data_IF_964821280839
#
_entry.id   IF_964821280839
#
_cell.length_a   1.000
_cell.length_b   1.000
_cell.length_c   1.000
_cell.angle_alpha   90.00
_cell.angle_beta   90.00
_cell.angle_gamma   90.00
#
_symmetry.space_group_name_H-M   'P 1'
#
loop_
_entity.id
_entity.type
_entity.pdbx_description
1 polymer ?
#
# COMPACT_ATOMS: atom_id res chain seq x y z
N UNK A 1 -26.95 27.24 56.47
CA UNK A 1 -25.31 26.47 56.63
C UNK A 1 -24.64 25.51 56.16
N UNK A 2 -23.23 25.58 55.95
CA UNK A 2 -21.85 24.76 55.43
C UNK A 2 -20.51 25.34 55.85
N UNK A 3 -20.35 24.40 56.25
CA UNK A 3 -18.52 24.83 56.31
C UNK A 3 -17.65 25.07 55.36
N UNK A 4 -17.01 26.33 55.35
CA UNK A 4 -16.17 26.34 53.84
C UNK A 4 -15.21 25.35 54.06
N UNK A 5 -14.68 24.43 53.42
CA UNK A 5 -13.60 23.31 53.76
C UNK A 5 -12.49 24.02 54.39
N UNK A 6 -11.64 22.95 55.69
CA UNK A 6 -10.60 23.47 56.55
C UNK A 6 -9.42 23.16 55.86
N UNK A 7 -9.47 21.99 54.68
CA UNK A 7 -8.27 21.96 54.06
C UNK A 7 -8.49 22.93 53.09
N UNK A 8 -8.94 23.86 52.87
CA UNK A 8 -8.14 25.43 52.17
C UNK A 8 -7.44 26.04 53.37
N UNK A 9 -7.39 26.10 54.67
CA UNK A 9 -6.87 26.48 55.83
C UNK A 9 -5.37 25.98 56.10
N UNK A 10 -5.25 24.20 55.58
CA UNK A 10 -4.02 24.05 55.77
C UNK A 10 -3.15 24.01 54.34
N UNK A 11 -3.65 24.50 53.42
CA UNK A 11 -2.99 24.74 52.08
C UNK A 11 -2.04 26.12 52.19
N UNK A 12 -2.60 26.85 53.04
CA UNK A 12 -1.94 28.46 53.13
C UNK A 12 -0.69 28.47 53.90
N UNK A 13 -0.99 27.22 55.64
CA UNK A 13 -0.10 27.45 56.63
C UNK A 13 0.97 26.10 55.74
N UNK A 14 0.49 25.01 54.99
CA UNK A 14 1.69 24.30 54.80
C UNK A 14 2.12 25.24 53.56
N UNK A 15 2.59 26.47 53.95
CA UNK A 15 3.21 27.23 52.51
C UNK A 15 4.81 26.60 52.22
N UNK A 16 4.84 25.29 51.88
CA UNK A 16 6.41 25.16 51.68
C UNK A 16 6.05 24.19 50.34
N UNK A 17 5.74 24.34 49.87
CA UNK A 17 5.27 23.73 48.05
C UNK A 17 6.79 23.57 47.01
N UNK A 18 7.68 22.74 48.13
CA UNK A 18 9.12 22.37 47.18
C UNK A 18 8.06 21.64 45.82
N UNK A 19 8.32 22.49 44.58
CA UNK A 19 7.98 21.52 43.48
C UNK A 19 9.14 20.49 43.31
N UNK A 20 9.04 19.30 43.79
CA UNK A 20 9.71 18.15 43.51
C UNK A 20 10.70 18.59 42.34
N UNK A 21 11.54 18.89 42.19
CA UNK A 21 12.81 19.30 41.31
C UNK A 21 12.99 17.85 40.45
N UNK A 22 12.41 17.54 39.33
CA UNK A 22 12.56 16.17 39.02
C UNK A 22 14.05 15.70 38.89
N UNK A 23 14.75 15.20 39.90
CA UNK A 23 16.23 14.58 40.10
C UNK A 23 15.94 13.15 39.56
N UNK A 24 15.56 13.35 38.28
CA UNK A 24 15.94 12.43 37.16
C UNK A 24 16.65 12.65 36.21
N UNK A 25 17.52 11.60 35.57
CA UNK A 25 18.69 12.10 34.62
C UNK A 25 17.24 12.34 33.46
N UNK A 26 17.85 13.39 32.48
CA UNK A 26 16.60 13.75 31.30
C UNK A 26 16.22 12.52 30.38
N UNK A 27 15.90 12.36 29.70
CA UNK A 27 15.83 11.54 28.57
C UNK A 27 15.78 12.38 27.40
N UNK A 28 16.85 11.78 26.43
CA UNK A 28 17.16 12.27 24.69
C UNK A 28 15.62 12.67 24.19
N UNK A 29 16.00 12.99 23.23
CA UNK A 29 14.67 13.48 21.77
C UNK A 29 14.16 12.44 21.24
N UNK A 30 13.28 11.41 21.02
CA UNK A 30 12.95 10.00 20.16
C UNK A 30 13.24 10.33 18.69
N UNK A 31 13.46 9.32 18.09
CA UNK A 31 14.05 9.25 16.79
C UNK A 31 13.10 8.95 16.05
N UNK A 32 12.14 9.35 14.73
CA UNK A 32 11.13 8.39 14.14
C UNK A 32 11.77 8.37 12.54
N UNK A 33 11.36 7.15 12.37
CA UNK A 33 11.71 6.41 10.90
C UNK A 33 10.90 5.99 10.80
N UNK A 34 10.31 6.46 8.96
CA UNK A 34 9.44 5.53 8.05
C UNK A 34 10.22 4.68 7.53
N UNK A 35 9.27 3.00 7.81
CA UNK A 35 9.59 2.26 6.79
C UNK A 35 8.59 2.16 6.14
N UNK A 36 9.03 2.08 4.69
CA UNK A 36 8.19 1.20 3.86
C UNK A 36 8.28 -0.32 3.31
N UNK A 37 7.00 -0.96 3.30
CA UNK A 37 6.73 -1.74 3.86
C UNK A 37 5.91 -2.91 2.41
N UNK A 38 6.33 -3.74 2.16
CA UNK A 38 5.62 -4.69 1.28
C UNK A 38 4.35 -5.80 1.76
N UNK A 39 3.16 -5.76 1.05
CA UNK A 39 2.40 -6.48 1.42
C UNK A 39 2.83 -8.11 1.44
N UNK A 40 3.07 -8.69 1.17
CA UNK A 40 3.98 -10.08 1.34
C UNK A 40 5.18 -9.72 1.93
N UNK A 41 5.52 -8.73 2.50
CA UNK A 41 6.43 -8.74 4.07
C UNK A 41 5.90 -8.61 4.92
N UNK A 42 4.40 -7.83 5.02
CA UNK A 42 3.98 -8.22 6.20
C UNK A 42 3.18 -9.08 6.36
N UNK A 43 2.70 -10.12 5.52
CA UNK A 43 1.95 -11.50 5.44
C UNK A 43 3.03 -12.60 6.13
N UNK A 44 4.16 -12.40 5.07
CA UNK A 44 5.47 -13.64 6.17
C UNK A 44 5.95 -13.01 6.96
N UNK A 45 6.39 -11.72 7.21
CA UNK A 45 7.12 -11.43 8.45
C UNK A 45 8.67 -11.45 7.90
N UNK A 46 8.87 -10.78 8.17
CA UNK A 46 10.57 -10.30 7.95
C UNK A 46 11.36 -9.18 8.96
N UNK A 47 12.89 -9.68 8.96
CA UNK A 47 14.03 -8.69 9.70
C UNK A 47 14.19 -7.86 8.76
N UNK A 48 14.21 -6.42 8.47
CA UNK A 48 14.73 -5.12 7.98
C UNK A 48 15.39 -4.62 8.28
N UNK A 49 16.99 -4.81 7.97
CA UNK A 49 17.55 -4.39 8.33
C UNK A 49 17.96 -2.46 8.18
N UNK A 50 18.79 -1.32 8.70
CA UNK A 50 18.18 0.07 8.38
C UNK A 50 19.92 0.50 9.19
N UNK A 51 20.42 1.00 8.77
CA UNK A 51 21.69 2.34 9.48
C UNK A 51 21.16 3.96 9.39
N UNK A 52 21.41 4.11 10.44
CA UNK A 52 21.27 5.29 11.04
C UNK A 52 22.29 5.64 11.72
N UNK A 53 22.47 7.19 11.46
CA UNK A 53 23.65 7.79 11.86
C UNK A 53 23.18 8.59 13.24
N UNK A 54 23.72 8.04 14.46
CA UNK A 54 23.29 8.54 15.84
C UNK A 54 24.51 9.29 16.16
N UNK A 55 24.59 10.12 17.11
CA UNK A 55 25.56 10.63 17.70
C UNK A 55 25.52 10.27 19.21
N UNK A 56 27.31 9.93 19.35
CA UNK A 56 27.33 9.65 20.69
C UNK A 56 28.75 9.90 20.85
N UNK A 57 28.92 10.61 22.30
CA UNK A 57 30.08 11.71 22.74
C UNK A 57 31.36 10.50 22.60
N UNK A 58 32.32 11.35 22.14
CA UNK A 58 33.58 10.94 21.61
C UNK A 58 34.41 10.08 22.79
N UNK A 59 34.06 10.18 24.56
CA UNK A 59 34.14 10.01 25.53
C UNK A 59 33.09 9.79 26.70
N UNK A 60 32.33 8.54 26.73
CA UNK A 60 31.09 7.98 27.27
C UNK A 60 31.24 8.35 28.86
N UNK A 61 32.07 7.68 29.11
CA UNK A 61 32.72 7.88 30.41
C UNK A 61 33.04 9.12 31.23
N UNK A 62 34.00 10.19 30.55
CA UNK A 62 34.23 11.46 30.98
C UNK A 62 33.29 12.50 30.80
N UNK A 63 33.56 13.12 32.37
CA UNK A 63 32.55 14.06 33.33
C UNK A 63 32.62 15.02 31.80
N UNK A 64 31.32 15.55 31.37
CA UNK A 64 31.60 16.52 30.21
C UNK A 64 32.03 17.83 30.53
N UNK A 65 32.94 18.96 30.17
CA UNK A 65 33.80 19.85 30.57
C UNK A 65 32.61 21.08 30.81
N UNK A 66 32.65 21.68 31.98
CA UNK A 66 32.17 22.83 31.80
C UNK A 66 32.70 24.04 31.15
N UNK A 67 31.32 24.55 30.26
CA UNK A 67 31.25 26.09 29.60
C UNK A 67 31.60 27.15 30.23
N UNK A 68 32.58 27.70 30.29
CA UNK A 68 33.39 28.99 31.20
C UNK A 68 32.40 29.99 30.49
N UNK A 69 32.30 30.03 29.13
CA UNK A 69 31.31 31.01 28.81
C UNK A 69 29.68 31.29 29.32
N UNK A 70 29.19 30.68 30.01
CA UNK A 70 28.01 30.69 30.55
C UNK A 70 27.89 29.83 32.05
N UNK A 71 29.09 30.08 33.01
CA UNK A 71 29.47 29.35 34.64
C UNK A 71 28.49 28.16 34.59
N UNK A 72 28.44 26.64 33.38
CA UNK A 72 27.69 25.45 33.20
C UNK A 72 25.94 26.15 33.45
N UNK A 73 25.44 27.01 33.14
CA UNK A 73 23.84 27.66 33.32
C UNK A 73 23.41 27.41 32.00
N UNK A 74 23.94 27.52 30.97
CA UNK A 74 23.80 26.83 29.08
C UNK A 74 23.01 27.99 28.78
N UNK A 75 22.88 28.69 29.81
CA UNK A 75 22.13 30.36 28.88
C UNK A 75 23.17 31.29 29.45
N UNK A 76 22.66 32.71 29.05
CA UNK A 76 23.29 33.96 28.93
C UNK A 76 22.01 34.92 29.21
N UNK A 77 22.27 36.32 29.99
CA UNK A 77 21.91 37.68 30.09
C UNK A 77 22.10 38.38 29.37
N UNK A 78 21.39 38.08 28.12
CA UNK A 78 21.36 39.55 27.79
C UNK A 78 20.79 41.03 27.76
N UNK A 79 21.24 41.77 27.70
CA UNK A 79 20.36 43.03 27.73
C UNK A 79 20.00 44.28 26.95
N UNK A 80 18.76 43.86 26.70
CA UNK A 80 18.15 44.45 25.56
C UNK A 80 17.35 45.98 26.02
N UNK A 81 17.55 47.58 25.09
CA UNK A 81 17.28 48.64 25.42
C UNK A 81 16.10 48.21 24.67
N UNK A 82 14.61 48.51 25.12
CA UNK A 82 13.15 49.04 24.26
C UNK A 82 12.77 49.89 23.89
N UNK A 83 13.37 50.98 24.80
CA UNK A 83 12.65 52.29 24.70
C UNK A 83 13.96 53.34 25.69
N UNK A 84 13.28 54.39 25.65
CA UNK A 84 14.27 55.52 26.30
C UNK A 84 13.86 55.35 28.17
N UNK A 85 15.07 54.98 28.91
CA UNK A 85 14.93 53.92 30.38
C UNK A 85 14.04 52.66 30.79
N UNK A 86 13.72 52.19 29.72
CA UNK A 86 13.64 50.76 29.58
C UNK A 86 14.66 49.83 28.93
N UNK A 87 14.78 48.66 29.83
CA UNK A 87 16.21 48.26 30.07
C UNK A 87 15.27 46.18 30.48
N UNK A 88 15.06 45.83 29.20
CA UNK A 88 14.62 44.22 29.59
C UNK A 88 15.98 43.06 29.34
N UNK A 89 15.86 42.40 30.66
CA UNK A 89 17.01 40.81 30.67
C UNK A 89 16.17 40.37 29.93
N UNK A 90 16.64 39.64 28.99
CA UNK A 90 15.99 38.56 28.56
C UNK A 90 17.40 37.18 28.55
N UNK A 91 16.42 36.10 29.05
CA UNK A 91 17.43 35.01 28.51
C UNK A 91 17.95 34.41 27.66
N UNK A 92 18.95 34.09 26.67
CA UNK A 92 19.35 34.08 25.36
C UNK A 92 20.13 32.18 26.04
N UNK A 93 19.67 31.60 24.69
CA UNK A 93 21.02 30.12 24.71
C UNK A 93 22.18 30.47 24.79
N UNK A 94 23.23 30.18 25.48
CA UNK A 94 24.77 30.59 24.68
C UNK A 94 25.08 29.61 23.62
N UNK A 95 25.64 30.69 23.03
CA UNK A 95 26.14 29.99 21.89
C UNK A 95 27.19 28.96 22.00
N UNK A 96 27.99 29.04 22.63
CA UNK A 96 29.01 28.22 23.20
C UNK A 96 28.78 26.57 23.67
N UNK A 97 27.65 26.54 24.08
CA UNK A 97 27.14 25.44 24.25
C UNK A 97 25.72 24.93 23.79
N UNK A 98 25.27 25.75 23.20
CA UNK A 98 23.67 25.14 22.91
C UNK A 98 23.11 24.84 23.60
N UNK A 99 22.97 25.63 24.77
CA UNK A 99 22.08 25.27 26.16
C UNK A 99 22.46 24.53 27.09
N UNK A 100 23.21 23.24 26.54
CA UNK A 100 23.34 22.53 27.47
C UNK A 100 24.42 23.09 29.12
N UNK A 101 24.74 23.94 28.73
CA UNK A 101 25.86 24.15 29.76
C UNK A 101 27.63 23.78 29.77
N UNK A 102 27.74 22.56 28.96
CA UNK A 102 28.72 22.02 29.15
C UNK A 102 29.07 22.09 27.63
N UNK A 103 30.47 22.07 27.33
CA UNK A 103 31.24 21.07 25.83
C UNK A 103 31.57 19.65 25.82
N UNK A 104 31.39 19.15 24.66
CA UNK A 104 31.50 17.57 24.70
C UNK A 104 31.73 17.71 23.47
N UNK A 105 32.72 16.93 22.53
CA UNK A 105 33.09 16.55 21.61
C UNK A 105 32.17 14.95 20.98
N UNK A 106 30.99 15.39 20.43
CA UNK A 106 30.41 14.26 19.50
C UNK A 106 30.71 13.45 18.05
N UNK A 107 30.63 12.40 17.83
CA UNK A 107 31.06 11.71 16.74
C UNK A 107 29.81 11.38 16.04
N UNK A 108 29.54 11.05 14.74
CA UNK A 108 28.33 10.50 13.94
C UNK A 108 29.06 9.25 14.27
N UNK A 109 28.03 8.04 14.25
CA UNK A 109 28.58 6.75 14.48
C UNK A 109 26.99 6.27 13.42
N UNK A 110 27.64 5.39 12.55
CA UNK A 110 26.76 4.40 11.80
C UNK A 110 26.10 3.38 12.31
N UNK A 111 25.28 3.24 13.12
CA UNK A 111 24.29 2.15 13.77
C UNK A 111 23.73 1.14 12.95
N UNK A 112 23.34 0.22 13.05
CA UNK A 112 22.89 -0.92 12.21
C UNK A 112 21.46 -1.50 13.13
N UNK A 113 20.44 -1.15 12.64
CA UNK A 113 19.45 -1.30 13.86
C UNK A 113 18.56 -2.35 12.84
N UNK A 114 18.03 -3.92 13.27
CA UNK A 114 17.40 -4.82 13.12
C UNK A 114 15.93 -4.47 13.49
N UNK A 115 15.32 -3.97 12.42
CA UNK A 115 13.36 -3.60 12.20
C UNK A 115 13.03 -5.47 12.10
N UNK A 116 12.15 -5.50 13.20
CA UNK A 116 11.15 -7.16 13.07
C UNK A 116 10.35 -6.90 12.75
N UNK A 117 9.48 -7.32 11.63
CA UNK A 117 8.23 -6.78 10.97
C UNK A 117 7.50 -8.25 11.47
N UNK A 118 6.72 -7.78 12.50
CA UNK A 118 5.64 -9.27 12.74
C UNK A 118 4.75 -9.47 11.81
N UNK A 119 4.23 -10.73 11.89
CA UNK A 119 3.08 -11.30 10.49
C UNK A 119 1.96 -10.24 10.89
N UNK A 120 1.08 -10.09 10.11
CA UNK A 120 -0.28 -9.29 9.98
C UNK A 120 -0.01 -7.89 10.67
N UNK A 121 1.04 -7.26 11.30
CA UNK A 121 1.43 -5.52 11.30
C UNK A 121 0.83 -4.70 10.91
N UNK A 122 0.31 -3.74 11.27
CA UNK A 122 -0.46 -2.73 10.52
C UNK A 122 -0.34 -1.41 10.08
N UNK A 123 -0.66 -1.12 8.63
CA UNK A 123 -0.32 -0.08 8.44
C UNK A 123 -0.31 1.40 9.73
N UNK A 124 0.84 2.38 9.93
CA UNK A 124 1.08 3.24 10.74
C UNK A 124 1.20 2.64 12.51
N UNK A 125 1.74 1.06 12.66
CA UNK A 125 1.84 0.41 13.45
C UNK A 125 3.79 1.06 13.80
N UNK A 126 3.65 1.26 15.29
CA UNK A 126 4.98 1.38 15.98
C UNK A 126 6.11 0.41 16.21
N UNK A 127 6.98 0.32 16.05
CA UNK A 127 7.97 -0.58 16.40
C UNK A 127 8.96 0.32 17.31
N UNK A 128 9.56 0.16 18.70
CA UNK A 128 10.35 1.11 19.39
C UNK A 128 11.26 0.20 19.69
N UNK A 129 12.44 1.24 19.32
CA UNK A 129 13.94 0.50 20.01
C UNK A 129 14.30 1.34 20.71
N UNK A 130 14.51 0.80 22.29
CA UNK A 130 15.11 2.26 23.28
C UNK A 130 16.24 2.24 23.51
N UNK A 131 16.60 3.50 23.53
CA UNK A 131 17.62 4.20 23.58
C UNK A 131 18.84 3.93 22.84
N UNK A 132 18.02 4.13 21.47
CA UNK A 132 19.14 3.76 20.45
C UNK A 132 19.14 5.13 19.91
N UNK A 133 19.02 6.08 19.90
CA UNK A 133 18.75 7.67 19.29
C UNK A 133 19.85 8.26 19.83
N UNK A 134 20.13 9.70 19.67
CA UNK A 134 21.69 10.11 20.17
C UNK A 134 21.45 10.32 21.51
N UNK A 135 22.39 10.09 21.88
CA UNK A 135 23.19 9.93 23.48
C UNK A 135 23.93 11.06 23.69
N UNK A 136 23.58 12.14 24.55
CA UNK A 136 23.70 13.18 25.33
C UNK A 136 24.32 12.84 26.84
N UNK A 137 25.58 13.44 26.96
CA UNK A 137 26.02 12.61 28.67
C UNK A 137 25.51 13.07 29.49
N UNK A 138 25.08 12.69 30.86
CA UNK A 138 24.22 12.94 31.87
C UNK A 138 22.70 13.06 31.49
N UNK A 139 22.60 12.07 30.04
CA UNK A 139 21.40 11.90 30.15
C UNK A 139 20.89 10.76 29.79
N UNK A 140 19.69 9.95 29.67
CA UNK A 140 19.50 8.77 29.07
C UNK A 140 19.21 8.38 27.52
N UNK A 141 19.97 8.31 26.62
CA UNK A 141 19.28 8.22 25.53
C UNK A 141 17.27 7.98 25.23
N UNK A 142 17.57 8.83 24.22
CA UNK A 142 15.94 8.59 23.17
C UNK A 142 15.76 7.33 22.50
N UNK A 143 14.86 7.06 22.47
CA UNK A 143 13.65 5.49 21.67
C UNK A 143 14.42 5.89 19.84
N UNK A 144 14.33 4.92 19.27
CA UNK A 144 13.81 5.14 17.67
C UNK A 144 12.43 4.27 17.65
N UNK A 145 12.15 5.52 17.02
CA UNK A 145 10.27 4.60 17.02
C UNK A 145 10.50 4.78 15.45
N UNK A 146 10.68 3.16 14.95
CA UNK A 146 10.16 2.83 13.17
C UNK A 146 8.54 2.82 13.32
N UNK A 147 8.16 3.71 12.32
CA UNK A 147 7.01 4.05 11.75
C UNK A 147 6.51 2.90 10.52
N UNK A 148 5.66 1.88 10.32
CA UNK A 148 5.41 1.07 9.19
C UNK A 148 4.51 1.96 8.19
N UNK A 149 4.62 2.08 7.08
CA UNK A 149 4.35 2.62 5.93
C UNK A 149 3.84 1.56 5.05
N UNK A 150 3.04 0.83 4.84
CA UNK A 150 2.44 -0.01 3.70
C UNK A 150 2.48 0.45 2.53
N UNK A 151 3.40 -0.35 1.29
CA UNK A 151 3.41 0.07 -0.02
C UNK A 151 2.03 -0.67 -0.51
N UNK A 152 1.25 0.13 -1.86
CA UNK A 152 0.22 -0.46 -2.72
C UNK A 152 1.01 -1.51 -3.37
N UNK A 153 0.27 -2.57 -3.38
CA UNK A 153 0.49 -3.60 -4.21
C UNK A 153 0.05 -3.84 -5.85
N UNK A 154 0.08 -3.98 -6.92
CA UNK A 154 -0.24 -4.26 -7.77
C UNK A 154 -1.50 -5.10 -7.81
N UNK A 155 -1.56 -6.20 -7.05
CA UNK A 155 -3.06 -7.09 -7.59
C UNK A 155 -3.95 -6.92 -5.96
N UNK A 156 -3.43 -6.40 -5.03
CA UNK A 156 -4.24 -6.27 -3.79
C UNK A 156 -3.85 -5.39 -2.99
N UNK A 157 -5.31 -5.09 -2.06
CA UNK A 157 -5.73 -3.91 -1.76
C UNK A 157 -6.04 -4.09 -0.34
N UNK A 158 -5.24 -3.78 1.16
CA UNK A 158 -5.77 -4.79 2.17
C UNK A 158 -6.45 -3.77 3.30
N UNK A 159 -7.41 -4.39 3.19
CA UNK A 159 -8.76 -3.76 4.24
C UNK A 159 -8.76 -4.05 5.42
N UNK A 160 -7.66 -3.91 6.75
CA UNK A 160 -7.86 -4.48 8.00
C UNK A 160 -7.14 -5.35 8.27
N UNK A 161 -7.99 -6.29 8.15
CA UNK A 161 -7.11 -7.73 8.50
C UNK A 161 -7.98 -8.93 7.07
N UNK A 162 -8.69 -8.44 6.17
CA UNK A 162 -8.84 -8.59 4.84
C UNK A 162 -7.64 -8.45 4.10
N UNK A 163 -7.86 -8.90 2.57
CA UNK A 163 -7.20 -8.94 1.45
C UNK A 163 -8.80 -8.15 -0.22
N UNK A 164 -8.72 -7.19 -0.82
CA UNK A 164 -9.37 -6.95 -1.74
C UNK A 164 -8.52 -7.37 -3.23
N UNK A 165 -8.91 -8.20 -4.13
CA UNK A 165 -8.69 -8.13 -5.22
C UNK A 165 -9.50 -7.90 -6.35
N UNK A 166 -9.01 -6.87 -7.23
CA UNK A 166 -10.00 -7.13 -8.58
C UNK A 166 -9.89 -8.12 -9.58
N UNK A 167 -10.41 -9.47 -10.29
CA UNK A 167 -9.92 -9.67 -11.16
C UNK A 167 -11.15 -9.54 -12.00
N UNK A 168 -10.38 -9.61 -13.30
CA UNK A 168 -11.33 -9.64 -14.81
C UNK A 168 -11.60 -10.58 -15.11
N UNK A 169 -12.81 -10.70 -16.01
CA UNK A 169 -13.33 -12.26 -16.59
C UNK A 169 -13.86 -11.75 -17.70
N UNK A 170 -14.21 -12.51 -18.38
CA UNK A 170 -14.67 -12.17 -19.92
C UNK A 170 -16.44 -12.58 -19.53
N UNK A 171 -17.57 -12.12 -20.20
CA UNK A 171 -18.74 -12.39 -20.45
C UNK A 171 -19.10 -13.93 -20.27
N UNK A 172 -18.17 -14.81 -21.30
CA UNK A 172 -18.65 -16.29 -21.19
C UNK A 172 -18.27 -16.67 -19.92
N UNK A 173 -17.08 -16.43 -19.03
CA UNK A 173 -16.72 -16.97 -17.36
C UNK A 173 -17.86 -16.29 -16.93
N UNK A 174 -18.15 -14.98 -16.96
CA UNK A 174 -19.05 -14.69 -16.24
C UNK A 174 -20.70 -15.23 -15.91
N UNK A 175 -21.27 -15.84 -16.77
CA UNK A 175 -22.21 -16.64 -17.85
C UNK A 175 -22.08 -17.99 -17.26
N UNK A 176 -20.90 -18.58 -17.68
CA UNK A 176 -21.19 -20.05 -17.83
C UNK A 176 -20.34 -20.24 -16.50
N UNK A 177 -20.02 -19.85 -15.80
CA UNK A 177 -18.54 -20.27 -14.21
C UNK A 177 -17.36 -20.11 -14.66
N UNK A 178 -16.69 -19.08 -14.07
CA UNK A 178 -15.14 -18.82 -14.43
C UNK A 178 -14.37 -19.45 -13.65
N UNK A 179 -12.88 -20.31 -14.10
CA UNK A 179 -12.00 -21.20 -13.13
C UNK A 179 -10.88 -20.10 -13.71
N UNK A 180 -9.76 -19.63 -12.62
CA UNK A 180 -9.22 -18.83 -12.61
C UNK A 180 -8.20 -18.96 -11.72
N UNK A 181 -6.90 -18.79 -12.18
CA UNK A 181 -5.31 -19.31 -10.70
C UNK A 181 -5.31 -17.82 -10.13
N UNK A 182 -4.91 -17.71 -9.31
CA UNK A 182 -4.49 -16.61 -8.40
C UNK A 182 -3.02 -16.74 -7.65
N UNK A 183 -2.15 -15.78 -8.17
CA UNK A 183 -1.34 -16.05 -6.78
C UNK A 183 -1.37 -15.00 -5.49
N UNK A 184 -0.97 -15.72 -4.61
CA UNK A 184 -1.02 -15.53 -3.36
C UNK A 184 0.13 -14.63 -2.66
N UNK A 185 0.36 -13.99 -1.60
CA UNK A 185 1.26 -13.33 -1.00
C UNK A 185 2.38 -14.62 -0.40
N UNK A 186 1.96 -15.39 -0.13
CA UNK A 186 2.58 -16.48 0.17
C UNK A 186 3.10 -17.22 -1.31
N UNK A 187 2.89 -16.92 -2.52
CA UNK A 187 3.63 -17.19 -3.69
C UNK A 187 2.85 -18.70 -3.92
N UNK A 188 1.97 -19.20 -3.50
CA UNK A 188 0.79 -20.25 -3.68
C UNK A 188 -0.04 -19.83 -4.99
N UNK A 189 -0.55 -20.46 -5.54
CA UNK A 189 -1.52 -21.04 -6.42
C UNK A 189 -3.15 -20.98 -6.36
N UNK A 190 -3.71 -20.51 -5.73
CA UNK A 190 -5.09 -20.92 -5.41
C UNK A 190 -5.94 -20.79 -6.85
N UNK A 191 -6.41 -22.27 -7.15
CA UNK A 191 -7.39 -22.16 -8.15
C UNK A 191 -8.99 -22.30 -7.75
N UNK A 192 -9.35 -20.76 -8.00
CA UNK A 192 -10.49 -20.51 -7.62
C UNK A 192 -11.30 -20.93 -8.86
N UNK A 193 -12.59 -21.31 -8.67
CA UNK A 193 -13.62 -21.91 -9.30
C UNK A 193 -14.89 -21.17 -8.61
N UNK A 194 -16.19 -20.42 -10.11
CA UNK A 194 -17.39 -20.55 -9.92
C UNK A 194 -18.14 -21.73 -10.06
N UNK A 195 -19.39 -22.33 -9.56
CA UNK A 195 -20.16 -23.09 -9.99
C UNK A 195 -20.84 -22.96 -11.31
N UNK A 196 -20.69 -24.23 -12.22
CA UNK A 196 -21.05 -23.68 -13.26
C UNK A 196 -22.71 -23.47 -13.80
N UNK A 197 -23.07 -22.78 -14.29
CA UNK A 197 -24.75 -21.54 -14.02
C UNK A 197 -24.08 -20.87 -13.40
N UNK A 198 -23.41 -20.16 -12.13
CA UNK A 198 -23.28 -19.56 -11.58
C UNK A 198 -23.32 -18.19 -11.67
N UNK A 199 -24.14 -17.33 -12.16
CA UNK A 199 -24.04 -16.15 -12.86
C UNK A 199 -23.69 -15.45 -11.97
N UNK A 200 -21.98 -14.39 -12.72
CA UNK A 200 -21.73 -13.37 -11.94
C UNK A 200 -22.15 -11.81 -12.29
N UNK A 201 -22.82 -10.98 -11.58
CA UNK A 201 -23.09 -9.80 -12.14
C UNK A 201 -21.82 -8.88 -12.02
N UNK A 202 -22.00 -8.08 -12.91
CA UNK A 202 -20.78 -6.62 -12.75
C UNK A 202 -20.78 -5.87 -11.53
N UNK A 203 -19.75 -5.92 -10.69
CA UNK A 203 -19.36 -5.55 -9.06
C UNK A 203 -19.71 -6.65 -8.56
N UNK A 204 -20.30 -7.60 -8.59
CA UNK A 204 -19.88 -8.55 -7.66
C UNK A 204 -18.82 -9.27 -6.84
N UNK A 205 -18.95 -9.50 -5.89
CA UNK A 205 -17.83 -9.56 -5.39
C UNK A 205 -18.06 -11.17 -4.10
N UNK A 206 -17.40 -11.95 -4.42
CA UNK A 206 -17.04 -13.03 -3.69
C UNK A 206 -15.77 -12.90 -2.53
N UNK A 207 -16.27 -14.13 -1.42
CA UNK A 207 -15.15 -14.51 -0.03
C UNK A 207 -14.38 -15.52 -0.49
N UNK A 208 -13.31 -15.63 -0.66
CA UNK A 208 -12.60 -17.08 0.06
C UNK A 208 -12.01 -16.69 1.70
N UNK A 209 -12.27 -17.89 2.56
CA UNK A 209 -11.83 -17.73 3.57
C UNK A 209 -10.40 -18.21 4.24
N UNK A 210 -10.08 -17.80 4.86
CA UNK A 210 -8.77 -17.71 5.36
C UNK A 210 -7.43 -17.84 4.40
N UNK A 211 -7.99 -16.93 3.34
CA UNK A 211 -6.60 -16.49 2.42
C UNK A 211 -7.13 -14.47 2.29
N UNK A 212 -7.00 -14.15 3.45
CA UNK A 212 -6.92 -12.38 4.06
C UNK A 212 -5.56 -12.57 4.85
N UNK A 213 -5.06 -11.55 5.27
CA UNK A 213 -3.86 -11.22 6.00
C UNK A 213 -4.07 -12.06 7.48
N UNK A 214 -3.08 -12.49 8.10
CA UNK A 214 -2.93 -13.18 9.35
C UNK A 214 -3.47 -12.02 10.36
N UNK A 215 -3.66 -12.54 11.63
CA UNK A 215 -4.12 -11.58 12.36
C UNK A 215 -2.80 -11.18 13.19
N UNK A 216 -2.45 -9.98 13.26
CA UNK A 216 -1.61 -9.68 14.26
C UNK A 216 -1.53 -10.22 16.05
N UNK A 217 -0.01 -10.96 16.33
CA UNK A 217 -0.05 -11.70 17.81
C UNK A 217 -0.18 -13.10 17.45
N UNK A 218 -1.90 -13.34 16.90
CA UNK A 218 -2.37 -15.01 16.40
C UNK A 218 -2.14 -15.02 14.83
N UNK A 219 -1.10 -15.71 14.07
CA UNK A 219 -0.73 -15.94 12.89
C UNK A 219 -1.48 -16.64 12.12
N UNK A 220 -1.92 -17.90 12.83
CA UNK A 220 -2.69 -19.26 12.62
C UNK A 220 -4.15 -18.66 12.52
N UNK A 221 -4.94 -17.84 12.68
CA UNK A 221 -5.90 -16.80 12.21
C UNK A 221 -5.97 -16.00 11.04
N UNK A 222 -6.16 -15.92 10.00
CA UNK A 222 -6.30 -15.07 8.93
C UNK A 222 -7.59 -14.75 8.88
N UNK A 223 -7.81 -13.35 8.15
CA UNK A 223 -9.23 -13.04 7.45
C UNK A 223 -9.40 -13.63 6.38
N UNK A 224 -10.12 -12.49 5.51
CA UNK A 224 -10.62 -13.32 4.30
C UNK A 224 -10.03 -12.33 3.06
N UNK A 225 -10.42 -13.24 1.66
CA UNK A 225 -9.72 -12.65 0.36
C UNK A 225 -11.06 -12.47 -0.09
N UNK A 226 -11.35 -10.61 -0.61
CA UNK A 226 -12.36 -10.79 -1.50
C UNK A 226 -12.12 -10.60 -3.25
N UNK A 227 -12.47 -10.61 -3.81
CA UNK A 227 -12.44 -11.26 -4.79
C UNK A 227 -13.80 -10.50 -5.75
N UNK A 228 -13.20 -9.09 -6.55
CA UNK A 228 -14.26 -8.35 -6.89
C UNK A 228 -14.28 -8.40 -8.67
N UNK A 229 -15.36 -8.94 -9.09
CA UNK A 229 -15.14 -8.98 -10.49
C UNK A 229 -15.52 -7.52 -11.64
N UNK A 230 -14.61 -7.56 -12.16
CA UNK A 230 -14.77 -7.07 -13.08
C UNK A 230 -14.58 -7.32 -14.96
N UNK A 231 -16.26 -7.51 -15.04
CA UNK A 231 -16.64 -7.77 -16.57
C UNK A 231 -16.34 -7.37 -17.84
N UNK A 232 -15.47 -7.68 -18.16
CA UNK A 232 -15.17 -7.37 -19.82
C UNK A 232 -15.66 -8.30 -21.12
N UNK A 233 -16.53 -6.78 -21.66
CA UNK A 233 -17.64 -7.48 -22.42
C UNK A 233 -16.87 -7.13 -23.38
N UNK A 234 -17.22 -7.72 -24.90
CA UNK A 234 -16.77 -8.07 -26.35
C UNK A 234 -16.88 -6.77 -27.03
N UNK A 235 -16.27 -6.05 -27.64
CA UNK A 235 -15.50 -4.61 -27.96
C UNK A 235 -17.15 -4.56 -29.36
N UNK A 236 -17.67 -3.73 -29.50
CA UNK A 236 -18.87 -3.29 -30.65
C UNK A 236 -18.42 -3.68 -32.20
N UNK A 237 -19.50 -4.71 -32.78
CA UNK A 237 -19.23 -5.21 -33.58
C UNK A 237 -18.40 -6.85 -34.21
N UNK A 238 -18.00 -7.25 -32.75
CA UNK A 238 -17.36 -8.67 -32.85
C UNK A 238 -18.21 -9.74 -32.59
N UNK A 239 -19.63 -9.49 -32.37
CA UNK A 239 -21.20 -10.93 -32.28
C UNK A 239 -21.03 -10.59 -33.91
N UNK A 240 -21.48 -12.04 -34.27
CA UNK A 240 -21.61 -11.88 -35.81
C UNK A 240 -23.11 -11.95 -35.64
N UNK A 241 -24.25 -11.64 -36.70
CA UNK A 241 -25.80 -11.83 -36.68
C UNK A 241 -26.64 -13.58 -36.38
N UNK A 242 -25.65 -14.55 -36.72
CA UNK A 242 -26.00 -15.95 -36.17
C UNK A 242 -25.51 -15.81 -35.17
N UNK A 243 -24.71 -15.64 -34.44
CA UNK A 243 -24.53 -15.28 -32.72
C UNK A 243 -25.31 -14.43 -31.92
N UNK A 244 -25.77 -13.52 -32.44
CA UNK A 244 -27.26 -12.88 -32.02
C UNK A 244 -28.13 -13.77 -32.08
N UNK A 245 -28.97 -14.02 -32.91
CA UNK A 245 -30.19 -15.38 -32.93
C UNK A 245 -29.79 -16.65 -31.98
N UNK A 246 -28.77 -16.86 -31.72
CA UNK A 246 -28.44 -17.86 -30.74
C UNK A 246 -28.20 -17.35 -29.24
N UNK A 247 -27.92 -15.99 -28.73
CA UNK A 247 -27.69 -15.40 -27.71
C UNK A 247 -29.26 -15.07 -27.21
N UNK A 248 -30.22 -14.73 -27.94
CA UNK A 248 -31.30 -14.65 -27.74
C UNK A 248 -32.77 -15.95 -27.74
N UNK A 249 -32.10 -17.13 -27.76
CA UNK A 249 -32.37 -18.20 -27.74
C UNK A 249 -32.22 -18.64 -26.24
N UNK A 250 -31.02 -18.24 -25.68
CA UNK A 250 -30.29 -18.85 -24.58
C UNK A 250 -30.32 -18.00 -23.35
N UNK A 251 -30.75 -16.45 -23.73
CA UNK A 251 -31.07 -15.23 -22.27
C UNK A 251 -32.28 -15.00 -22.62
N UNK A 252 -33.00 -14.41 -21.25
CA UNK A 252 -34.41 -14.38 -20.80
C UNK A 252 -34.70 -13.38 -22.31
N UNK A 253 -35.56 -13.40 -23.13
CA UNK A 253 -36.04 -12.12 -23.88
C UNK A 253 -36.27 -10.84 -22.90
N UNK A 254 -36.41 -9.49 -23.95
CA UNK A 254 -36.44 -8.50 -23.92
C UNK A 254 -37.88 -8.00 -23.29
N UNK A 255 -38.17 -7.64 -22.32
CA UNK A 255 -39.54 -7.39 -21.84
C UNK A 255 -39.92 -6.34 -23.38
N UNK A 256 -41.42 -7.03 -23.80
CA UNK A 256 -42.01 -6.09 -24.87
C UNK A 256 -42.14 -4.39 -24.63
N UNK A 257 -41.72 -3.56 -24.94
CA UNK A 257 -41.99 -1.94 -24.92
C UNK A 257 -43.36 -2.12 -25.45
N UNK A 258 -44.27 -1.47 -25.22
CA UNK A 258 -45.27 -0.93 -26.02
C UNK A 258 -45.19 0.48 -26.16
N UNK A 259 -44.81 1.12 -26.98
CA UNK A 259 -44.45 2.14 -27.83
C UNK A 259 -45.95 2.60 -28.61
N UNK A 260 -46.09 3.41 -28.02
CA UNK A 260 -46.96 5.24 -28.04
C UNK A 260 -47.02 5.11 -29.85
N UNK A 261 -47.98 5.79 -30.79
CA UNK A 261 -47.72 6.26 -31.95
C UNK A 261 -47.45 7.01 -31.86
N UNK A 262 -47.24 8.37 -31.13
CA UNK A 262 -46.88 9.68 -31.06
C UNK A 262 -45.56 9.85 -30.53
N UNK A 263 -44.31 8.56 -30.39
CA UNK A 263 -43.13 8.62 -29.76
C UNK A 263 -41.74 8.95 -30.90
N UNK A 264 -41.21 9.74 -31.01
CA UNK A 264 -40.14 10.16 -31.78
C UNK A 264 -38.59 9.11 -31.31
N UNK A 265 -38.11 8.88 -32.70
CA UNK A 265 -36.87 8.19 -32.86
C UNK A 265 -36.08 8.53 -32.20
N UNK A 266 -35.52 9.11 -30.36
CA UNK A 266 -34.11 9.52 -30.43
C UNK A 266 -32.96 8.82 -30.73
N UNK A 267 -31.70 9.14 -31.21
CA UNK A 267 -30.47 8.14 -31.19
C UNK A 267 -29.94 8.39 -30.19
N UNK A 268 -29.73 7.93 -29.37
CA UNK A 268 -28.43 7.72 -27.96
C UNK A 268 -27.25 7.51 -28.89
N UNK A 269 -26.34 8.67 -28.57
CA UNK A 269 -24.77 8.49 -28.94
C UNK A 269 -24.56 8.98 -27.59
N UNK A 270 -22.95 7.84 -27.64
CA UNK A 270 -22.03 7.85 -26.71
C UNK A 270 -21.65 9.16 -26.82
N UNK A 271 -21.86 9.97 -25.23
CA UNK A 271 -21.32 10.79 -25.01
C UNK A 271 -19.71 10.63 -24.68
N UNK A 272 -18.94 11.09 -25.22
CA UNK A 272 -17.77 10.88 -24.89
C UNK A 272 -16.95 12.05 -23.76
N UNK A 273 -16.09 10.83 -23.00
CA UNK A 273 -16.05 11.61 -21.73
C UNK A 273 -15.80 13.24 -21.29
N UNK A 274 -15.84 13.57 -20.68
CA UNK A 274 -15.56 15.11 -20.26
C UNK A 274 -13.86 15.19 -20.46
N UNK A 275 -13.58 15.27 -21.09
CA UNK A 275 -11.76 15.78 -21.25
C UNK A 275 -11.77 17.07 -20.46
N UNK A 276 -11.14 17.31 -19.67
CA UNK A 276 -11.31 18.51 -18.48
C UNK A 276 -10.34 19.43 -19.19
N UNK A 277 -10.72 20.02 -20.14
CA UNK A 277 -10.12 20.92 -21.54
C UNK A 277 -9.74 21.69 -20.18
N UNK A 278 -8.91 22.28 -19.94
CA UNK A 278 -8.00 23.46 -18.60
C UNK A 278 -7.99 24.97 -18.73
N UNK A 279 -8.63 25.22 -20.18
CA UNK A 279 -8.64 26.88 -20.81
C UNK A 279 -9.30 27.31 -19.45
N UNK A 280 -8.14 27.63 -18.67
CA UNK A 280 -8.12 28.50 -17.86
C UNK A 280 -8.95 30.05 -17.73
N UNK A 281 -10.10 30.53 -17.75
CA UNK A 281 -10.98 32.13 -17.65
C UNK A 281 -11.11 32.30 -16.25
N UNK A 282 -9.80 33.69 -15.83
CA UNK A 282 -10.98 34.03 -14.32
C UNK A 282 -12.10 35.14 -14.87
N UNK A 283 -13.11 34.23 -14.02
CA UNK A 283 -14.54 35.21 -13.94
C UNK A 283 -15.12 34.87 -12.35
N UNK A 284 -14.43 36.10 -12.15
CA UNK A 284 -14.64 35.50 -10.24
C UNK A 284 -15.67 36.88 -10.01
N UNK A 285 -16.70 36.26 -9.57
CA UNK A 285 -18.15 37.36 -9.72
C UNK A 285 -19.06 36.68 -8.65
N UNK A 286 -19.26 37.78 -7.62
CA UNK A 286 -20.21 37.42 -6.07
C UNK A 286 -21.81 37.10 -6.69
N UNK A 287 -21.81 35.96 -6.08
CA UNK A 287 -23.33 35.71 -5.74
C UNK A 287 -23.52 35.12 -4.50
N UNK A 288 -24.22 35.59 -3.42
CA UNK A 288 -23.87 35.46 -2.03
C UNK A 288 -25.40 35.37 -1.37
N UNK A 289 -25.95 34.16 -1.59
CA UNK A 289 -27.43 33.19 -1.08
C UNK A 289 -27.60 31.91 -1.56
N UNK A 290 -27.74 31.29 -0.76
CA UNK A 290 -28.43 31.03 0.57
C UNK A 290 -29.46 30.49 0.94
N UNK A 291 -29.12 29.13 0.62
CA UNK A 291 -30.44 27.92 1.39
C UNK A 291 -29.52 26.83 1.81
N UNK A 292 -30.07 26.50 3.11
CA UNK A 292 -29.47 25.43 3.86
C UNK A 292 -29.69 23.91 3.88
N UNK A 293 -29.39 23.00 3.40
CA UNK A 293 -29.93 21.62 2.87
C UNK A 293 -29.42 20.43 2.75
N UNK A 294 -29.62 19.71 3.88
CA UNK A 294 -29.39 17.87 3.43
C UNK A 294 -27.68 17.75 3.59
N UNK A 295 -27.83 16.30 4.28
CA UNK A 295 -27.30 15.18 4.24
C UNK A 295 -25.97 14.72 3.62
N UNK A 296 -25.02 14.78 4.70
CA UNK A 296 -23.34 14.20 4.29
C UNK A 296 -23.85 12.60 3.94
N UNK A 297 -23.40 12.02 2.29
CA UNK A 297 -22.75 11.11 2.24
C UNK A 297 -21.52 11.59 1.28
N UNK A 298 -20.27 10.51 1.80
CA UNK A 298 -19.33 11.06 2.23
C UNK A 298 -18.58 9.74 0.53
N UNK A 299 -18.72 10.02 -0.86
CA UNK A 299 -18.13 9.74 -1.61
C UNK A 299 -16.91 9.46 -1.68
N UNK A 300 -15.98 8.60 -2.02
CA UNK A 300 -14.10 8.52 -1.89
C UNK A 300 -13.73 9.02 -3.88
N UNK A 301 -12.69 9.85 -4.13
CA UNK A 301 -12.35 9.72 -5.35
C UNK A 301 -11.79 9.09 -6.14
N UNK A 302 -11.87 8.56 -7.00
CA UNK A 302 -11.49 7.16 -7.64
C UNK A 302 -10.19 7.70 -8.18
N UNK A 303 -9.07 7.40 -8.24
CA UNK A 303 -7.72 7.68 -8.88
C UNK A 303 -7.66 6.85 -10.03
N UNK A 304 -7.80 7.51 -11.46
CA UNK A 304 -6.78 6.66 -12.77
C UNK A 304 -5.54 7.30 -12.41
N UNK A 305 -4.74 6.04 -12.77
CA UNK A 305 -3.45 6.51 -12.94
C UNK A 305 -2.87 6.42 -14.41
N UNK A 306 -2.53 7.62 -15.12
CA UNK A 306 -1.45 7.81 -16.61
C UNK A 306 -0.31 8.04 -15.95
N UNK A 307 0.57 7.35 -16.35
CA UNK A 307 2.26 7.47 -16.26
C UNK A 307 3.03 7.81 -17.52
N UNK A 308 3.12 9.53 -17.32
CA UNK A 308 4.33 9.91 -18.03
C UNK A 308 5.64 9.95 -17.67
N UNK A 309 6.21 9.40 -18.04
CA UNK A 309 8.14 9.83 -17.94
C UNK A 309 8.30 10.77 -18.43
N UNK A 310 9.21 11.95 -18.04
CA UNK A 310 9.98 12.86 -19.02
C UNK A 310 10.98 13.17 -17.49
N UNK A 311 12.49 13.73 -18.22
CA UNK A 311 13.38 13.78 -17.39
C UNK A 311 13.63 14.99 -17.62
N UNK A 312 13.63 16.05 -16.84
CA UNK A 312 14.28 17.40 -16.46
C UNK A 312 15.97 17.41 -16.79
N UNK A 313 16.28 17.80 -17.40
CA UNK A 313 18.40 18.52 -17.56
C UNK A 313 17.69 19.81 -17.85
N UNK A 314 18.52 20.84 -16.87
CA UNK A 314 18.27 22.12 -16.74
C UNK A 314 18.59 22.64 -18.20
N UNK A 315 18.13 24.16 -18.21
CA UNK A 315 18.26 25.16 -19.90
C UNK A 315 19.52 26.07 -19.65
N UNK A 316 19.92 25.99 -20.96
CA UNK A 316 21.19 26.59 -21.66
C UNK A 316 20.96 27.92 -20.84
N UNK A 317 22.89 28.47 -20.58
CA UNK A 317 23.20 29.34 -20.85
C UNK A 317 23.78 29.92 -22.14
N UNK A 318 24.42 31.23 -22.56
CA UNK A 318 24.26 31.91 -23.68
C UNK A 318 25.80 31.66 -23.91
N UNK A 319 26.01 31.48 -25.11
CA UNK A 319 27.04 32.37 -25.97
C UNK A 319 26.85 31.67 -27.86
N UNK A 320 27.31 32.86 -28.53
CA UNK A 320 28.31 33.02 -29.50
C UNK A 320 27.95 31.74 -30.57
N UNK A 321 27.71 31.97 -31.85
CA UNK A 321 27.54 31.39 -33.14
C UNK A 321 29.29 31.90 -33.66
N UNK A 322 29.88 30.94 -34.48
CA UNK A 322 31.20 31.19 -35.06
C UNK A 322 30.94 30.66 -36.54
N UNK A 323 31.07 31.09 -37.54
CA UNK A 323 31.69 30.26 -38.93
C UNK A 323 32.87 29.83 -39.17
N UNK A 324 33.08 28.59 -39.43
CA UNK A 324 33.98 27.90 -40.10
C UNK A 324 33.56 26.61 -40.59
N UNK A 325 33.76 25.69 -41.79
CA UNK A 325 34.51 25.87 -43.25
C UNK A 325 35.19 24.86 -43.62
N UNK A 326 34.88 24.09 -44.11
CA UNK A 326 36.08 23.39 -44.95
C UNK A 326 35.16 22.01 -45.77
N UNK A 327 35.91 21.85 -46.76
CA UNK A 327 34.71 20.64 -47.54
C UNK A 327 36.01 19.99 -48.33
N UNK A 328 35.39 18.19 -48.59
CA UNK A 328 35.75 17.52 -49.77
C UNK A 328 35.20 16.16 -49.45
N UNK A 329 34.89 15.60 -50.35
CA UNK A 329 35.61 15.10 -51.80
C UNK A 329 36.61 13.84 -51.75
N UNK A 330 36.90 12.36 -52.04
CA UNK A 330 36.25 11.96 -52.65
C UNK A 330 36.54 10.22 -53.11
N UNK A 331 35.45 9.78 -53.47
CA UNK A 331 35.53 8.00 -54.02
C UNK A 331 35.98 7.77 -52.70
N UNK A 332 36.23 5.93 -53.05
CA UNK A 332 34.69 5.20 -53.90
C UNK A 332 35.17 3.82 -54.35
N UNK A 333 34.72 2.39 -54.05
CA UNK A 333 34.35 1.07 -54.46
C UNK A 333 35.62 0.21 -54.59
N UNK A 334 35.56 -1.16 -54.03
CA UNK A 334 35.31 -1.91 -54.80
C UNK A 334 35.26 -3.38 -53.80
N UNK A 335 34.77 -4.43 -54.28
CA UNK A 335 34.11 -5.70 -53.78
C UNK A 335 35.50 -7.30 -54.08
N UNK A 336 34.87 -8.26 -53.79
CA UNK A 336 36.08 -9.40 -53.03
C UNK A 336 36.62 -10.05 -54.40
N UNK A 337 37.34 -11.49 -53.78
CA UNK A 337 36.50 -12.55 -53.29
C UNK A 337 37.02 -13.35 -52.60
N UNK A 338 36.29 -14.52 -52.09
CA UNK A 338 36.33 -16.26 -51.54
C UNK A 338 37.63 -16.63 -50.92
N UNK A 339 37.68 -17.55 -49.96
CA UNK A 339 36.53 -18.92 -49.66
C UNK A 339 36.91 -19.45 -48.39
N UNK A 340 36.60 -20.59 -47.98
CA UNK A 340 36.43 -22.35 -48.66
C UNK A 340 35.36 -23.06 -46.87
N UNK A 341 35.00 -24.17 -47.47
CA UNK A 341 34.71 -25.12 -46.33
C UNK A 341 35.63 -26.84 -46.76
N UNK A 342 35.39 -27.69 -45.94
CA UNK A 342 34.08 -28.31 -45.72
C UNK A 342 33.21 -28.52 -44.08
N UNK A 343 32.76 -29.08 -43.76
CA UNK A 343 31.64 -30.33 -43.94
C UNK A 343 31.26 -31.07 -42.88
N UNK A 344 29.95 -31.57 -42.86
CA UNK A 344 29.38 -32.68 -43.78
C UNK A 344 27.60 -32.53 -43.26
N UNK A 345 27.57 -33.86 -42.89
CA UNK A 345 26.35 -34.82 -42.03
C UNK A 345 25.30 -34.27 -41.81
N UNK A 346 23.90 -34.46 -42.06
CA UNK A 346 23.44 -35.65 -42.93
C UNK A 346 22.31 -35.87 -41.74
N UNK A 347 20.99 -34.92 -41.54
CA UNK A 347 19.78 -36.02 -41.35
C UNK A 347 18.63 -35.76 -42.26
N UNK A 348 16.97 -36.39 -42.53
CA UNK A 348 16.27 -35.44 -42.99
C UNK A 348 15.00 -36.44 -42.46
N UNK A 349 13.67 -35.71 -42.77
CA UNK A 349 12.59 -35.92 -41.80
C UNK A 349 12.02 -36.90 -42.62
N UNK A 350 10.78 -37.53 -41.98
CA UNK A 350 10.02 -38.27 -42.02
C UNK A 350 8.94 -37.84 -41.86
N UNK A 351 7.79 -38.04 -42.78
CA UNK A 351 6.20 -37.97 -42.47
C UNK A 351 5.66 -38.91 -42.27
N UNK A 352 4.41 -38.89 -42.01
CA UNK A 352 3.69 -40.21 -41.69
C UNK A 352 1.93 -39.59 -41.38
N UNK A 353 0.82 -40.07 -42.04
CA UNK A 353 -0.17 -39.77 -42.29
C UNK A 353 -1.11 -41.04 -42.24
N UNK A 354 -1.84 -41.17 -41.96
CA UNK A 354 -3.31 -42.61 -42.09
C UNK A 354 -4.64 -42.24 -40.88
N UNK A 355 -6.29 -42.10 -41.75
CA UNK A 355 -7.12 -41.44 -41.54
C UNK A 355 -7.81 -41.79 -40.69
N UNK A 356 -8.98 -41.29 -40.22
CA UNK A 356 -9.90 -40.92 -39.06
C UNK A 356 -11.01 -41.91 -39.07
N UNK A 357 -11.43 -42.36 -37.81
CA UNK A 357 -12.71 -43.12 -38.17
C UNK A 357 -13.62 -42.91 -36.82
N UNK A 358 -14.94 -43.04 -36.96
CA UNK A 358 -16.34 -43.65 -36.06
C UNK A 358 -16.18 -43.16 -34.60
N UNK A 359 -17.36 -43.11 -34.63
CA UNK A 359 -18.23 -42.38 -32.97
C UNK A 359 -18.37 -43.90 -32.54
N UNK A 360 -18.38 -44.35 -31.10
CA UNK A 360 -19.37 -45.31 -30.94
C UNK A 360 -20.25 -44.49 -29.41
N UNK A 361 -21.24 -44.86 -29.72
CA UNK A 361 -21.77 -44.42 -28.20
C UNK A 361 -22.20 -45.83 -26.97
N UNK A 362 -22.07 -45.61 -26.09
CA UNK A 362 -22.56 -46.71 -25.34
C UNK A 362 -22.91 -46.47 -23.88
N UNK A 363 -24.23 -47.44 -22.93
CA UNK A 363 -25.20 -46.49 -22.39
C UNK A 363 -24.69 -47.30 -21.11
N UNK A 364 -25.50 -46.85 -20.19
CA UNK A 364 -25.71 -46.97 -18.82
C UNK A 364 -25.66 -47.90 -18.71
N UNK A 365 -25.15 -49.32 -17.82
CA UNK A 365 -25.79 -50.13 -16.98
C UNK A 365 -25.46 -50.08 -15.34
N UNK A 366 -26.77 -50.69 -14.70
CA UNK A 366 -26.94 -50.67 -13.39
C UNK A 366 -27.23 -52.35 -12.69
N UNK A 367 -26.30 -52.43 -11.83
CA UNK A 367 -26.58 -54.01 -11.10
C UNK A 367 -27.44 -53.46 -9.43
N UNK A 368 -28.76 -54.11 -9.20
CA UNK A 368 -28.83 -54.30 -8.20
C UNK A 368 -28.42 -55.96 -7.92
N UNK A 369 -28.63 -56.01 -5.95
CA UNK A 369 -28.19 -57.28 -5.70
C UNK A 369 -27.13 -57.27 -4.79
N UNK A 370 -27.29 -56.89 -3.29
CA UNK A 370 -28.29 -58.51 -2.49
C UNK A 370 -27.49 -59.72 -2.71
N UNK A 371 -26.91 -60.27 -1.58
CA UNK A 371 -26.53 -60.70 -0.51
C UNK A 371 -25.76 -61.32 -0.31
N UNK A 372 -25.59 -61.97 1.45
CA UNK A 372 -25.87 -61.39 2.43
C UNK A 372 -24.35 -62.07 3.38
N UNK A 373 -24.83 -62.17 4.80
CA UNK A 373 -24.09 -62.99 5.82
C UNK A 373 -22.78 -62.76 6.62
N UNK A 374 -23.19 -61.99 7.65
CA UNK A 374 -22.82 -61.92 9.35
C UNK A 374 -21.67 -61.74 9.65
N UNK A 375 -20.80 -61.63 10.81
CA UNK A 375 -21.35 -61.16 11.78
C UNK A 375 -20.67 -60.37 12.97
N UNK A 376 -21.19 -60.15 14.43
CA UNK A 376 -20.35 -58.73 15.18
C UNK A 376 -20.84 -58.54 16.19
N UNK A 377 -22.25 -58.76 16.91
CA UNK A 377 -22.54 -58.68 17.97
C UNK A 377 -21.92 -57.40 19.01
N UNK A 378 -23.02 -56.58 19.53
CA UNK A 378 -22.83 -55.94 20.79
C UNK A 378 -22.12 -54.72 21.32
N UNK A 379 -22.78 -53.45 21.04
CA UNK A 379 -22.88 -52.99 22.81
C UNK A 379 -24.54 -52.17 22.48
N UNK A 380 -25.09 -52.11 24.13
CA UNK A 380 -26.24 -51.65 24.00
C UNK A 380 -26.24 -49.84 24.51
N UNK A 381 -27.35 -49.05 23.99
CA UNK A 381 -27.85 -48.11 25.30
C UNK A 381 -29.45 -48.60 25.47
N UNK A 382 -29.38 -48.28 26.85
CA UNK A 382 -30.54 -48.34 27.38
C UNK A 382 -30.85 -46.92 28.11
N UNK A 383 -31.94 -46.05 27.63
CA UNK A 383 -32.37 -45.05 28.69
C UNK A 383 -33.96 -45.37 29.48
N UNK A 384 -33.71 -44.94 30.55
CA UNK A 384 -35.19 -45.01 31.29
C UNK A 384 -34.92 -44.17 32.44
N UNK A 385 -36.02 -43.57 33.27
CA UNK A 385 -36.03 -42.54 34.19
C UNK A 385 -36.35 -43.43 35.45
N UNK A 386 -35.30 -42.56 35.99
CA UNK A 386 -35.58 -42.93 37.78
C UNK A 386 -34.79 -41.96 38.41
#
# INVERSE_FOLDING_TARGET
GAPQSANDIFSMFFGGGRRQKQTGPKKGEDVVHQISVDLADLYNGKVKKLAINRKVPVNPDEKPKACDACDTRGVRMMTRQIGPGMIQQMQVVCDNCGGMGYQVKMKQERHILECNIEKGMKHGQKVVLRGEADQLPGTVPGDVIFVLAMEPHSRFQRNNDDLLCAQRITLVEALCGCQFLLEHLDGRKLLCKTRPGEVIKPGHIKSIDDEGMPMHKNPFVKGKLYIKFDIVFPADGTISQQAMTILEKCLPKPTPLQVPMDSEEVRVSLIATFSSCASGRRLGERFSSGLKGRSRVADLPFYTQDGAQDGEVPRRLSRRCNFLGAANLLRGRLLPPQSRSPSSDKAKPQWESVTAAAIRVERIRNPRGENPIRLGRRNACKAAYA
#
